data_IF_980492715862
#
_entry.id   IF_980492715862
#
_cell.length_a   1.000
_cell.length_b   1.000
_cell.length_c   1.000
_cell.angle_alpha   90.00
_cell.angle_beta   90.00
_cell.angle_gamma   90.00
#
_symmetry.space_group_name_H-M   'P 1'
#
loop_
_entity.id
_entity.type
_entity.pdbx_description
1 polymer ?
#
# COMPACT_ATOMS: atom_id res chain seq x y z
N UNK A 1 -54.27 22.47 -38.24
CA UNK A 1 -55.29 21.62 -37.81
C UNK A 1 -55.35 20.98 -36.45
N UNK A 2 -55.71 21.90 -35.30
CA UNK A 2 -57.64 21.20 -34.64
C UNK A 2 -57.26 20.12 -34.16
N UNK A 3 -57.09 20.63 -32.48
CA UNK A 3 -57.72 20.06 -31.30
C UNK A 3 -58.50 18.74 -31.11
N UNK A 4 -58.20 17.63 -30.20
CA UNK A 4 -59.15 16.60 -29.27
C UNK A 4 -58.06 16.24 -28.38
N UNK A 5 -58.45 16.70 -26.96
CA UNK A 5 -59.43 16.97 -26.02
C UNK A 5 -59.61 15.53 -25.56
N UNK A 6 -59.46 15.32 -24.39
CA UNK A 6 -59.73 14.43 -22.63
C UNK A 6 -60.59 12.87 -23.49
N UNK A 7 -60.34 12.29 -22.29
CA UNK A 7 -60.77 11.67 -21.53
C UNK A 7 -60.06 10.90 -20.69
N UNK A 8 -60.16 11.26 -18.88
CA UNK A 8 -59.79 10.89 -17.70
C UNK A 8 -60.09 9.42 -17.05
N UNK A 9 -59.51 8.59 -16.50
CA UNK A 9 -60.49 7.75 -15.52
C UNK A 9 -59.44 7.11 -14.41
N UNK A 10 -60.02 7.79 -12.98
CA UNK A 10 -59.45 7.49 -11.76
C UNK A 10 -58.65 6.84 -11.56
N UNK A 11 -57.56 7.17 -10.17
CA UNK A 11 -57.44 6.81 -9.28
C UNK A 11 -56.78 5.56 -8.90
N UNK A 12 -55.76 5.23 -8.25
CA UNK A 12 -55.76 4.86 -6.91
C UNK A 12 -55.83 5.94 -5.78
N UNK A 13 -55.88 5.70 -4.74
CA UNK A 13 -55.81 5.86 -3.23
C UNK A 13 -55.15 4.49 -2.20
N UNK A 14 -54.11 4.76 -2.29
CA UNK A 14 -53.83 4.23 -0.95
C UNK A 14 -52.29 4.35 -0.69
N UNK A 15 -52.20 4.80 0.79
CA UNK A 15 -51.44 4.82 1.46
C UNK A 15 -50.25 3.73 1.76
N UNK A 16 -49.24 3.67 1.73
CA UNK A 16 -48.32 2.20 2.59
C UNK A 16 -47.06 3.24 2.43
N UNK A 17 -46.78 3.36 3.80
CA UNK A 17 -45.20 4.15 4.37
C UNK A 17 -44.08 3.40 4.22
N UNK A 18 -43.37 4.04 3.32
CA UNK A 18 -42.12 3.43 3.40
C UNK A 18 -41.34 3.72 4.42
N UNK A 19 -40.38 2.66 5.31
CA UNK A 19 -39.26 2.90 5.73
C UNK A 19 -38.01 3.97 4.92
N UNK A 20 -38.31 4.95 6.23
CA UNK A 20 -37.11 5.61 5.98
C UNK A 20 -35.45 5.15 5.39
N UNK A 21 -35.01 5.53 4.16
CA UNK A 21 -33.77 5.15 3.78
C UNK A 21 -32.85 4.76 4.76
N UNK A 22 -32.55 3.71 5.46
CA UNK A 22 -31.89 3.31 6.40
C UNK A 22 -30.27 4.29 5.53
N UNK A 23 -30.29 5.49 6.98
CA UNK A 23 -29.23 6.15 6.99
C UNK A 23 -27.62 4.76 7.23
N UNK A 24 -27.07 4.40 5.76
CA UNK A 24 -25.98 3.81 6.07
C UNK A 24 -24.99 4.51 6.84
N UNK A 25 -24.99 4.19 8.03
CA UNK A 25 -23.58 4.22 8.84
C UNK A 25 -22.25 4.28 8.17
N UNK A 26 -21.76 4.55 7.21
CA UNK A 26 -20.60 4.73 7.08
C UNK A 26 -19.63 3.99 8.32
N UNK A 27 -19.50 3.29 8.05
CA UNK A 27 -18.27 3.13 9.89
C UNK A 27 -17.03 3.49 9.29
N UNK A 28 -16.77 4.42 10.39
CA UNK A 28 -15.59 5.84 10.08
C UNK A 28 -14.39 4.31 9.69
N UNK A 29 -13.67 4.45 8.57
CA UNK A 29 -13.19 3.76 8.35
C UNK A 29 -11.56 4.02 8.97
N UNK A 30 -11.29 3.36 10.39
CA UNK A 30 -10.99 3.33 11.28
C UNK A 30 -9.32 2.71 10.79
N UNK A 31 -8.64 3.33 10.30
CA UNK A 31 -6.82 2.71 9.97
C UNK A 31 -7.28 1.57 9.73
N UNK A 32 -8.21 0.84 8.63
CA UNK A 32 -7.72 -0.46 8.17
C UNK A 32 -6.42 -0.85 7.55
N UNK A 33 -5.52 -0.75 8.42
CA UNK A 33 -3.68 -0.84 7.85
C UNK A 33 -4.18 -2.18 6.34
N UNK A 34 -4.57 -1.59 4.93
CA UNK A 34 -4.55 -2.14 4.08
C UNK A 34 -3.81 -3.04 3.97
N UNK A 35 -2.83 -4.10 3.63
CA UNK A 35 -2.49 -4.89 3.75
C UNK A 35 -2.07 -4.69 1.68
N UNK A 36 -0.97 -4.18 1.76
CA UNK A 36 -0.79 -3.89 0.27
C UNK A 36 -0.95 -5.09 -0.42
N UNK A 37 -1.46 -5.30 -1.75
CA UNK A 37 -1.66 -6.16 -2.39
C UNK A 37 -0.12 -6.82 -2.10
N UNK A 38 0.43 -8.07 -2.37
CA UNK A 38 1.81 -8.80 -2.84
C UNK A 38 2.04 -8.31 -4.35
N UNK A 39 3.20 -7.44 -4.58
CA UNK A 39 3.69 -7.12 -5.64
C UNK A 39 3.91 -8.18 -6.98
N UNK A 40 3.08 -8.36 -8.27
CA UNK A 40 2.55 -9.19 -9.28
C UNK A 40 3.85 -9.28 -9.93
N UNK A 41 5.05 -8.42 -10.08
CA UNK A 41 6.44 -8.47 -10.57
C UNK A 41 7.69 -8.69 -9.47
N UNK A 42 8.56 -9.73 -9.70
CA UNK A 42 9.52 -10.14 -9.66
C UNK A 42 10.70 -8.83 -9.05
N UNK A 43 11.54 -8.19 -8.12
CA UNK A 43 11.99 -6.89 -8.04
C UNK A 43 13.22 -7.10 -8.98
N UNK A 44 13.85 -6.03 -9.60
CA UNK A 44 14.19 -5.60 -10.42
C UNK A 44 15.90 -4.92 -10.05
N UNK A 45 16.87 -5.46 -10.71
CA UNK A 45 18.22 -4.42 -10.30
C UNK A 45 18.05 -3.13 -10.08
N UNK A 46 17.62 -2.41 -11.10
CA UNK A 46 17.11 -1.15 -10.68
C UNK A 46 16.61 -0.90 -9.77
N UNK A 47 15.75 -1.94 -9.14
CA UNK A 47 14.78 -1.59 -7.73
C UNK A 47 15.52 -1.58 -6.92
N UNK A 48 16.35 -2.70 -6.96
CA UNK A 48 17.34 -2.77 -5.74
C UNK A 48 18.33 -2.27 -5.30
N UNK A 49 18.73 -1.42 -6.75
CA UNK A 49 20.01 -0.31 -6.86
C UNK A 49 19.29 0.93 -6.11
N UNK A 50 17.77 1.52 -6.40
CA UNK A 50 17.21 2.45 -6.04
C UNK A 50 16.93 2.07 -4.94
N UNK A 51 17.03 1.06 -3.47
CA UNK A 51 16.46 1.09 -2.49
C UNK A 51 18.41 0.96 -1.64
N UNK A 52 19.19 0.43 -2.43
CA UNK A 52 20.56 0.41 -1.76
C UNK A 52 20.99 1.93 -2.05
N UNK A 53 20.81 2.42 -2.18
CA UNK A 53 21.06 3.89 -2.57
C UNK A 53 20.36 4.75 -1.07
N UNK A 54 18.91 4.75 -1.46
CA UNK A 54 17.80 5.12 -0.36
C UNK A 54 18.48 4.64 1.35
N UNK A 55 18.67 3.22 1.55
CA UNK A 55 19.05 2.21 2.74
C UNK A 55 20.89 3.64 3.25
N UNK A 56 21.54 3.90 2.38
CA UNK A 56 22.96 4.48 2.50
C UNK A 56 22.62 5.98 3.13
N UNK A 57 21.86 6.37 1.96
CA UNK A 57 21.73 7.72 1.99
C UNK A 57 21.03 7.95 3.59
N UNK A 58 19.97 6.92 4.28
CA UNK A 58 19.35 7.19 5.02
C UNK A 58 20.06 6.87 6.54
N UNK A 59 21.63 6.23 6.33
CA UNK A 59 22.25 5.77 7.21
C UNK A 59 21.42 4.63 7.76
N UNK A 60 20.99 3.85 7.46
CA UNK A 60 19.98 2.55 7.74
C UNK A 60 21.41 1.52 6.98
N UNK A 61 21.81 1.58 6.45
CA UNK A 61 22.92 0.77 6.14
C UNK A 61 23.91 1.58 5.63
N UNK A 62 25.75 1.27 5.98
CA UNK A 62 26.94 1.93 6.02
C UNK A 62 27.41 1.90 4.10
N UNK A 63 27.00 0.69 3.93
CA UNK A 63 27.28 0.54 2.41
C UNK A 63 26.40 -0.77 1.99
N UNK A 64 25.86 -0.37 0.08
CA UNK A 64 25.32 -1.48 -0.24
C UNK A 64 25.62 -1.60 -1.45
N UNK A 65 26.64 -2.36 -1.90
CA UNK A 65 27.44 -2.62 -3.31
C UNK A 65 26.73 -3.53 -4.21
N UNK A 66 26.44 -3.77 -5.54
CA UNK A 66 26.38 -4.36 -6.57
C UNK A 66 27.88 -5.18 -7.25
N UNK A 67 27.77 -6.46 -6.81
CA UNK A 67 29.22 -7.11 -7.39
C UNK A 67 28.91 -7.29 -9.16
N UNK A 68 29.67 -7.76 -9.45
CA UNK A 68 30.18 -8.21 -10.75
C UNK A 68 28.99 -9.49 -10.71
N UNK A 69 29.35 -10.38 -10.29
CA UNK A 69 28.24 -11.29 -9.97
C UNK A 69 26.91 -11.52 -9.67
N UNK A 70 25.98 -10.22 -9.79
CA UNK A 70 24.62 -9.96 -9.34
C UNK A 70 24.82 -9.54 -8.43
N UNK A 71 25.57 -10.61 -7.15
CA UNK A 71 25.41 -10.13 -5.47
C UNK A 71 25.44 -9.23 -5.19
N UNK A 72 24.39 -9.22 -3.80
CA UNK A 72 24.89 -7.57 -3.06
C UNK A 72 25.68 -7.55 -2.20
N UNK A 73 26.77 -7.20 -1.61
CA UNK A 73 27.41 -6.53 -0.59
C UNK A 73 26.99 -5.66 0.18
N UNK A 74 26.35 -5.52 1.68
CA UNK A 74 25.94 -4.93 2.26
C UNK A 74 26.79 -4.61 3.75
N UNK A 75 26.66 -3.93 4.09
CA UNK A 75 27.69 -3.48 5.54
C UNK A 75 26.04 -2.87 6.54
N UNK A 76 25.83 -2.96 7.48
CA UNK A 76 25.36 -2.42 8.64
C UNK A 76 26.01 -1.34 9.00
N UNK A 77 27.04 -1.73 9.88
CA UNK A 77 28.28 -0.56 10.25
C UNK A 77 29.01 -0.47 9.76
N UNK A 78 30.05 0.09 10.02
CA UNK A 78 31.52 1.16 9.38
C UNK A 78 32.44 -0.19 9.88
N UNK A 79 32.65 -1.10 10.70
CA UNK A 79 33.42 -1.61 11.27
C UNK A 79 32.55 -3.52 11.08
N UNK A 80 31.78 -3.46 11.00
CA UNK A 80 30.94 -4.68 10.81
C UNK A 80 30.98 -5.51 9.41
N UNK A 81 30.65 -7.17 9.83
CA UNK A 81 31.18 -7.75 8.76
C UNK A 81 30.14 -7.41 7.45
N UNK A 82 30.57 -8.03 6.23
CA UNK A 82 29.77 -7.46 5.06
C UNK A 82 28.79 -8.70 4.83
N UNK A 83 27.70 -8.74 4.66
CA UNK A 83 26.64 -9.36 4.22
C UNK A 83 26.43 -9.77 3.01
N UNK A 84 26.37 -10.99 2.17
CA UNK A 84 26.49 -11.44 0.90
C UNK A 84 24.83 -11.77 0.62
N UNK A 85 24.06 -11.18 -0.30
CA UNK A 85 22.57 -11.09 -1.21
C UNK A 85 22.70 -11.50 -2.18
N UNK A 86 21.72 -13.21 -2.64
CA UNK A 86 21.80 -13.05 -3.44
C UNK A 86 21.86 -12.69 -4.48
N UNK A 87 20.58 -11.31 -4.41
CA UNK A 87 20.17 -11.08 -5.95
C UNK A 87 18.96 -10.01 -5.47
N UNK A 88 18.48 -9.16 -6.41
CA UNK A 88 17.30 -7.74 -6.13
C UNK A 88 16.37 -8.15 -4.39
N UNK A 89 15.94 -9.22 -4.93
CA UNK A 89 14.68 -9.72 -3.91
C UNK A 89 15.13 -9.50 -2.62
N UNK A 90 16.36 -9.93 -2.42
CA UNK A 90 16.96 -9.90 -1.12
C UNK A 90 17.05 -8.56 -0.43
N UNK A 91 17.77 -8.12 -1.40
CA UNK A 91 17.54 -6.37 -1.25
C UNK A 91 16.59 -5.77 -0.64
N UNK A 92 15.30 -5.77 -1.49
CA UNK A 92 14.19 -5.11 -1.53
C UNK A 92 13.73 -6.02 0.00
N UNK A 93 13.79 -7.10 0.29
CA UNK A 93 13.06 -7.78 1.34
C UNK A 93 13.37 -7.38 2.88
N UNK A 94 15.31 -7.16 2.90
CA UNK A 94 16.01 -6.05 3.37
C UNK A 94 15.14 -5.10 3.96
N UNK A 95 15.21 -4.03 2.78
CA UNK A 95 14.45 -3.24 2.79
C UNK A 95 12.82 -2.81 3.81
N UNK A 96 12.33 -3.70 3.02
CA UNK A 96 11.38 -3.82 4.04
C UNK A 96 10.77 -4.48 5.13
N UNK A 97 12.00 -5.36 5.40
CA UNK A 97 12.44 -5.43 7.26
C UNK A 97 12.65 -4.34 8.06
N UNK A 98 13.43 -3.91 7.52
CA UNK A 98 14.05 -2.57 8.09
C UNK A 98 12.90 -1.31 8.37
N UNK A 99 11.77 -1.34 7.10
CA UNK A 99 10.87 -0.50 7.30
C UNK A 99 9.74 -0.77 8.38
N UNK A 100 9.65 -2.16 8.35
CA UNK A 100 8.37 -2.48 9.13
C UNK A 100 9.17 -2.66 10.93
N UNK A 101 10.37 -2.69 10.97
CA UNK A 101 10.88 -2.65 12.08
C UNK A 101 10.93 -1.08 12.55
N UNK A 102 11.27 -0.38 11.73
CA UNK A 102 10.90 1.17 12.01
C UNK A 102 9.69 1.75 12.29
N UNK A 103 8.30 1.18 11.56
CA UNK A 103 6.94 1.27 11.60
C UNK A 103 6.27 0.65 13.05
N UNK A 104 7.21 -0.66 13.41
CA UNK A 104 6.74 -1.27 14.76
C UNK A 104 7.26 -0.87 16.06
N UNK A 105 8.67 0.04 15.69
CA UNK A 105 8.91 0.47 17.11
C UNK A 105 8.89 1.58 17.42
N UNK A 106 8.12 2.79 16.60
CA UNK A 106 7.67 4.13 16.54
C UNK A 106 6.17 4.13 17.85
N UNK A 107 6.87 4.26 18.98
CA UNK A 107 5.40 4.64 20.22
C UNK A 107 4.95 5.21 19.21
N UNK A 108 3.31 4.58 19.79
CA UNK A 108 2.24 5.39 18.95
C UNK A 108 1.75 6.84 20.25
N UNK A 109 2.62 7.72 19.68
CA UNK A 109 2.18 9.06 20.25
C UNK A 109 0.48 9.21 19.49
N UNK A 110 -0.46 8.77 21.04
CA UNK A 110 -1.73 9.12 20.62
C UNK A 110 -1.63 9.95 21.86
#
# INVERSE_FOLDING_TARGET
MRLNRQNPSSAPLSATGGPAPCRATVPLQENAVNPRPPRSSEPTAAEAGAWADVLVRRRLLQAAVLAPTDQWLVQDRPDGPVRVLEGPADVVALAATIQHHTRTMRPETR
#
